data_IF_832466135901
#
_entry.id   IF_832466135901
#
_cell.length_a   1.000
_cell.length_b   1.000
_cell.length_c   1.000
_cell.angle_alpha   90.00
_cell.angle_beta   90.00
_cell.angle_gamma   90.00
#
_symmetry.space_group_name_H-M   'P 1'
#
loop_
_entity.id
_entity.type
_entity.pdbx_description
1 polymer ?
#
# COMPACT_ATOMS: atom_id res chain seq x y z
N UNK A 1 26.87 15.70 73.11
CA UNK A 1 26.46 15.99 71.93
C UNK A 1 26.27 14.83 71.11
N UNK A 2 25.29 14.12 70.77
CA UNK A 2 24.63 13.97 70.14
C UNK A 2 25.36 12.71 68.84
N UNK A 3 24.61 11.43 68.55
CA UNK A 3 22.93 10.82 68.58
C UNK A 3 23.76 9.46 67.90
N UNK A 4 23.09 8.45 68.60
CA UNK A 4 21.48 7.67 67.76
C UNK A 4 21.73 7.69 66.19
N UNK A 5 21.66 6.34 66.02
CA UNK A 5 20.27 5.73 65.94
C UNK A 5 20.72 4.52 65.02
N UNK A 6 20.81 3.09 65.62
CA UNK A 6 20.99 2.03 65.32
C UNK A 6 19.70 1.41 63.95
N UNK A 7 19.62 0.67 63.54
CA UNK A 7 19.49 0.14 61.79
C UNK A 7 17.76 -0.42 61.86
N UNK A 8 17.10 -0.05 60.55
CA UNK A 8 15.93 -1.01 59.95
C UNK A 8 15.10 -1.65 61.03
N UNK A 9 13.78 -1.59 60.66
CA UNK A 9 12.38 -2.68 60.04
C UNK A 9 11.16 -1.66 60.29
N UNK A 10 10.11 -2.26 59.36
CA UNK A 10 8.76 -2.18 59.28
C UNK A 10 7.82 -0.91 59.17
N UNK A 11 7.39 -1.25 58.19
CA UNK A 11 5.95 -1.56 57.58
C UNK A 11 4.84 -0.32 58.26
N UNK A 12 4.50 0.43 56.90
CA UNK A 12 2.98 0.42 56.77
C UNK A 12 2.24 0.58 55.50
N UNK A 13 1.03 0.25 55.23
CA UNK A 13 0.43 -0.05 53.76
C UNK A 13 -0.64 1.35 53.74
N UNK A 14 -0.77 1.45 52.52
CA UNK A 14 -2.22 1.46 52.06
C UNK A 14 -2.63 3.00 50.73
N UNK A 15 -3.25 2.58 50.04
CA UNK A 15 -3.72 3.31 49.09
C UNK A 15 -3.37 3.13 47.47
N UNK A 16 -3.40 2.95 46.59
CA UNK A 16 -5.01 2.16 46.07
C UNK A 16 -5.67 4.02 45.74
N UNK A 17 -5.91 4.20 45.03
CA UNK A 17 -6.84 5.79 44.66
C UNK A 17 -7.61 4.68 43.60
N UNK A 18 -8.81 4.31 43.48
CA UNK A 18 -9.56 3.87 42.27
C UNK A 18 -10.84 4.82 42.19
N UNK A 19 -11.21 5.52 41.25
CA UNK A 19 -12.71 5.38 41.04
C UNK A 19 -12.13 6.37 39.41
N UNK A 20 -13.45 6.51 38.54
CA UNK A 20 -13.85 5.18 37.93
C UNK A 20 -14.21 5.56 36.09
N UNK A 21 -14.67 4.35 35.59
CA UNK A 21 -14.60 4.40 34.20
C UNK A 21 -16.02 5.10 33.36
N UNK A 22 -15.47 5.58 32.38
CA UNK A 22 -16.60 5.84 30.76
C UNK A 22 -15.87 5.38 29.32
N UNK A 23 -15.81 4.53 28.84
CA UNK A 23 -16.55 4.22 27.55
C UNK A 23 -16.09 5.26 26.50
N UNK A 24 -15.57 4.42 25.85
CA UNK A 24 -15.67 4.31 24.26
C UNK A 24 -14.45 4.08 23.68
N UNK A 25 -14.48 2.75 22.66
CA UNK A 25 -12.92 2.22 21.90
C UNK A 25 -12.39 2.84 21.16
N UNK A 26 -11.26 3.15 20.81
CA UNK A 26 -10.19 3.21 20.05
C UNK A 26 -10.38 2.33 19.46
N UNK A 27 -10.97 1.80 18.81
CA UNK A 27 -10.42 0.95 17.66
C UNK A 27 -9.41 1.92 16.67
N UNK A 28 -8.45 1.38 16.06
CA UNK A 28 -7.47 2.41 15.25
C UNK A 28 -8.51 2.27 13.89
N UNK A 29 -8.67 3.43 13.11
CA UNK A 29 -9.31 3.96 12.05
C UNK A 29 -9.18 2.53 11.55
N UNK A 30 -10.18 1.88 11.08
CA UNK A 30 -10.92 0.74 9.99
C UNK A 30 -11.09 1.51 8.82
N UNK A 31 -9.66 1.43 8.20
CA UNK A 31 -9.79 2.01 6.87
C UNK A 31 -10.46 1.21 5.73
N UNK A 32 -11.32 0.58 6.16
CA UNK A 32 -12.25 0.05 5.31
C UNK A 32 -13.57 0.69 4.77
N UNK A 33 -14.02 1.81 4.93
CA UNK A 33 -14.91 2.66 4.43
C UNK A 33 -15.00 4.18 3.46
N UNK A 34 -13.92 3.52 2.31
CA UNK A 34 -14.74 4.12 1.20
C UNK A 34 -14.32 3.02 0.16
N UNK A 35 -15.28 1.99 -0.35
CA UNK A 35 -15.74 1.57 -1.42
C UNK A 35 -16.45 2.83 -1.96
N UNK A 36 -15.75 3.16 -3.08
CA UNK A 36 -16.03 4.23 -4.20
C UNK A 36 -16.19 3.90 -5.11
N UNK A 37 -17.50 3.25 -5.61
CA UNK A 37 -17.95 2.57 -6.61
C UNK A 37 -17.84 3.43 -7.98
N UNK A 38 -16.11 2.70 -8.86
CA UNK A 38 -16.30 2.93 -10.48
C UNK A 38 -15.14 4.06 -10.67
N UNK A 39 -14.27 3.91 -10.64
CA UNK A 39 -12.80 4.59 -11.33
C UNK A 39 -11.66 3.79 -11.42
N UNK A 40 -11.39 3.01 -11.63
CA UNK A 40 -10.13 1.89 -12.35
C UNK A 40 -8.84 1.98 -11.49
N UNK A 41 -8.72 2.20 -10.32
CA UNK A 41 -7.56 2.07 -9.81
C UNK A 41 -7.00 0.60 -9.40
N UNK A 42 -7.88 0.01 -8.14
CA UNK A 42 -7.78 -1.18 -7.29
C UNK A 42 -8.27 -2.18 -8.10
N UNK A 43 -7.11 -3.13 -8.20
CA UNK A 43 -7.46 -4.66 -8.69
C UNK A 43 -8.69 -4.84 -7.41
N UNK A 44 -9.44 -5.81 -8.15
CA UNK A 44 -10.42 -6.67 -7.48
C UNK A 44 -9.64 -8.47 -7.53
N UNK A 45 -9.60 -8.63 -6.27
CA UNK A 45 -9.08 -10.31 -6.40
C UNK A 45 -10.58 -11.38 -7.32
N UNK A 46 -9.93 -12.53 -7.84
CA UNK A 46 -10.97 -13.03 -8.89
C UNK A 46 -11.74 -14.16 -7.58
N UNK A 47 -11.57 -14.41 -6.51
CA UNK A 47 -12.12 -15.56 -5.91
C UNK A 47 -13.49 -14.44 -5.21
N UNK A 48 -13.17 -13.41 -4.61
CA UNK A 48 -14.19 -12.98 -3.32
C UNK A 48 -14.54 -11.37 -4.47
N UNK A 49 -13.99 -11.09 -5.49
CA UNK A 49 -14.42 -9.72 -6.07
C UNK A 49 -14.42 -8.51 -4.70
N UNK A 50 -13.51 -8.85 -3.94
CA UNK A 50 -12.98 -7.53 -3.22
C UNK A 50 -12.10 -6.68 -3.42
N UNK A 51 -11.83 -5.65 -3.25
CA UNK A 51 -10.55 -4.57 -3.88
C UNK A 51 -9.21 -5.21 -3.05
N UNK A 52 -8.36 -4.95 -3.96
CA UNK A 52 -7.13 -5.59 -3.24
C UNK A 52 -6.43 -4.70 -2.50
N UNK A 53 -5.55 -4.87 -1.67
CA UNK A 53 -4.79 -3.97 -0.55
C UNK A 53 -3.47 -3.83 -1.24
N UNK A 54 -2.72 -2.77 -1.36
CA UNK A 54 -1.64 -2.47 -1.32
C UNK A 54 -0.66 -2.12 -0.63
N UNK A 55 0.44 -3.29 -1.03
CA UNK A 55 1.87 -3.49 0.00
C UNK A 55 2.81 -3.69 -0.69
N UNK A 56 4.41 -3.01 0.39
CA UNK A 56 5.18 -2.68 -0.41
C UNK A 56 6.36 -4.01 -0.76
N UNK A 57 7.30 -4.41 -0.87
CA UNK A 57 7.73 -5.61 -0.50
C UNK A 57 9.19 -4.98 -0.02
N UNK A 58 9.17 -5.57 1.50
CA UNK A 58 10.03 -4.65 2.53
C UNK A 58 11.25 -5.53 2.43
N UNK A 59 10.99 -6.84 2.39
CA UNK A 59 12.67 -7.53 2.00
C UNK A 59 13.43 -7.43 1.10
N UNK A 60 14.24 -7.20 1.60
CA UNK A 60 15.89 -6.98 0.98
C UNK A 60 16.04 -8.56 -0.49
N UNK A 61 15.55 -8.32 -1.26
CA UNK A 61 15.43 -9.00 -2.03
C UNK A 61 15.97 -8.58 -3.57
N UNK A 62 16.88 -9.42 -4.04
CA UNK A 62 17.46 -8.66 -5.86
C UNK A 62 16.68 -7.68 -6.21
N UNK A 63 17.15 -6.58 -6.23
CA UNK A 63 15.57 -5.65 -7.76
C UNK A 63 14.30 -5.60 -7.40
N UNK A 64 13.91 -6.28 -5.94
CA UNK A 64 12.51 -5.97 -6.03
C UNK A 64 11.65 -5.07 -4.73
N UNK A 65 13.03 -4.79 -3.48
CA UNK A 65 13.23 -3.88 -2.48
C UNK A 65 12.38 -2.47 -3.15
N UNK A 66 11.36 -2.43 -2.62
CA UNK A 66 10.67 -0.86 -2.66
C UNK A 66 9.34 -1.20 -3.68
N UNK A 67 9.24 -1.93 -4.43
CA UNK A 67 8.10 -2.50 -5.40
C UNK A 67 6.98 -2.53 -4.60
N UNK A 68 5.76 -2.53 -5.49
CA UNK A 68 4.16 -2.00 -4.65
C UNK A 68 3.82 -3.48 -5.34
N UNK A 69 2.67 -4.12 -4.70
CA UNK A 69 2.14 -4.96 -5.12
C UNK A 69 0.81 -5.26 -4.71
N UNK A 70 -0.02 -5.53 -5.20
CA UNK A 70 -2.21 -5.65 -4.94
C UNK A 70 -1.89 -7.48 -4.33
N UNK A 71 -2.36 -7.53 -3.33
CA UNK A 71 -3.08 -8.72 -2.71
C UNK A 71 -4.47 -8.85 -1.26
N UNK A 72 -4.97 -9.73 -2.00
CA UNK A 72 -6.04 -10.38 -1.06
C UNK A 72 -6.45 -9.25 0.13
N UNK A 73 -7.14 -8.24 0.40
CA UNK A 73 -7.51 -7.21 1.74
C UNK A 73 -8.09 -8.26 3.01
N UNK A 74 -8.57 -9.69 2.67
CA UNK A 74 -8.90 -10.78 3.54
C UNK A 74 -7.77 -11.22 4.55
N UNK A 75 -7.92 -11.38 5.46
CA UNK A 75 -7.05 -12.21 6.70
C UNK A 75 -6.45 -13.04 5.92
N UNK A 76 -5.33 -13.86 6.80
CA UNK A 76 -4.29 -14.80 5.93
C UNK A 76 -5.04 -16.34 5.92
N UNK A 77 -5.91 -16.04 6.67
CA UNK A 77 -6.87 -17.83 6.71
C UNK A 77 -7.87 -17.65 5.69
N UNK A 78 -8.53 -16.45 5.26
CA UNK A 78 -9.18 -16.39 4.08
C UNK A 78 -8.78 -15.90 2.94
N UNK A 79 -7.94 -15.47 2.91
CA UNK A 79 -6.88 -14.48 1.52
C UNK A 79 -6.93 -15.90 0.72
N UNK A 80 -7.64 -15.07 -0.65
CA UNK A 80 -6.98 -16.06 -1.60
C UNK A 80 -5.50 -15.73 -2.26
N UNK A 81 -4.98 -16.33 -3.22
CA UNK A 81 -3.46 -16.08 -3.59
C UNK A 81 -3.12 -14.69 -4.66
N UNK A 82 -4.14 -13.70 -4.90
CA UNK A 82 -4.75 -13.26 -5.97
C UNK A 82 -2.89 -12.11 -5.64
N UNK A 83 -2.38 -12.15 -6.78
CA UNK A 83 -0.84 -10.81 -6.61
C UNK A 83 -1.07 -10.43 -8.10
N UNK A 84 -0.55 -8.90 -7.82
CA UNK A 84 -0.21 -8.15 -9.01
C UNK A 84 0.37 -6.78 -8.61
N UNK A 85 1.62 -6.94 -9.42
CA UNK A 85 2.49 -5.76 -9.41
C UNK A 85 1.92 -4.41 -10.05
N UNK A 86 1.63 -3.34 -9.03
CA UNK A 86 1.47 -2.37 -8.97
C UNK A 86 1.36 -1.53 -10.90
N UNK A 87 2.43 -1.62 -11.20
CA UNK A 87 3.04 -1.59 -12.06
C UNK A 87 2.64 -2.29 -13.48
N UNK A 88 1.81 -3.12 -13.72
CA UNK A 88 0.89 -4.20 -14.41
C UNK A 88 -0.27 -4.14 -14.02
N UNK A 89 -0.88 -3.03 -13.56
CA UNK A 89 -2.04 -2.82 -13.45
C UNK A 89 -2.67 -2.17 -14.72
N UNK A 90 -3.42 -1.99 -15.34
CA UNK A 90 -4.53 -1.39 -16.78
C UNK A 90 -4.20 0.40 -16.51
N UNK A 91 -4.51 0.83 -15.40
CA UNK A 91 -4.01 1.94 -14.90
C UNK A 91 -2.55 2.43 -15.17
N UNK A 92 -1.82 1.80 -14.47
CA UNK A 92 -0.30 2.05 -14.66
C UNK A 92 0.34 1.71 -16.45
N UNK A 93 -0.38 0.55 -17.16
CA UNK A 93 -0.39 0.56 -18.24
C UNK A 93 -0.98 2.04 -19.20
N UNK A 94 -2.10 2.49 -18.76
CA UNK A 94 -2.18 3.83 -19.53
C UNK A 94 -1.67 5.03 -19.74
N UNK A 95 -0.99 4.97 -17.31
CA UNK A 95 -0.09 6.00 -17.87
C UNK A 95 1.35 5.88 -18.30
N UNK A 96 2.13 4.37 -18.23
CA UNK A 96 3.04 4.71 -19.08
C UNK A 96 2.94 4.80 -20.96
N UNK A 97 1.49 4.11 -21.54
CA UNK A 97 1.17 4.80 -22.88
C UNK A 97 1.29 6.41 -23.04
N UNK A 98 0.34 6.82 -22.09
CA UNK A 98 0.06 8.20 -21.80
C UNK A 98 2.13 9.04 -21.93
N UNK A 99 2.67 8.67 -21.07
CA UNK A 99 4.26 8.69 -20.98
C UNK A 99 5.24 8.96 -22.04
N UNK A 100 4.78 7.68 -22.93
CA UNK A 100 5.30 7.00 -24.10
C UNK A 100 4.81 7.81 -25.37
N UNK A 101 3.96 8.28 -25.37
CA UNK A 101 3.62 9.28 -26.60
C UNK A 101 4.25 10.40 -26.70
N UNK A 102 5.24 10.33 -26.46
CA UNK A 102 6.46 11.60 -26.64
C UNK A 102 6.91 10.79 -28.28
N UNK A 103 6.53 11.26 -29.72
CA UNK A 103 6.96 11.18 -30.59
C UNK A 103 8.09 11.26 -31.07
N UNK A 104 8.95 11.48 -29.75
CA UNK A 104 10.52 11.04 -30.19
C UNK A 104 11.34 10.02 -29.73
N UNK A 105 10.02 8.70 -29.60
CA UNK A 105 10.76 7.18 -29.42
C UNK A 105 11.33 7.27 -30.66
N UNK A 106 12.27 5.86 -31.25
CA UNK A 106 13.08 5.70 -31.89
C UNK A 106 12.39 5.15 -33.02
N UNK A 107 11.41 4.50 -32.69
CA UNK A 107 10.01 3.94 -33.47
C UNK A 107 9.01 4.90 -34.54
N UNK A 108 8.37 5.61 -33.43
CA UNK A 108 8.11 7.02 -33.58
C UNK A 108 8.60 7.65 -34.48
N UNK A 109 10.40 7.99 -34.87
CA UNK A 109 11.01 8.24 -35.58
C UNK A 109 10.75 7.29 -37.38
N UNK A 110 10.88 6.17 -37.02
CA UNK A 110 10.97 5.39 -38.45
C UNK A 110 9.67 5.18 -39.31
N UNK A 111 9.04 5.06 -37.86
CA UNK A 111 7.38 5.25 -38.70
C UNK A 111 7.35 6.74 -39.04
N UNK A 112 7.31 7.89 -38.64
CA UNK A 112 6.91 8.88 -39.24
C UNK A 112 7.67 9.03 -40.32
N UNK A 113 9.14 8.85 -40.71
CA UNK A 113 10.04 8.96 -41.79
C UNK A 113 9.38 7.51 -43.21
N UNK A 114 9.05 6.26 -42.62
CA UNK A 114 8.42 5.85 -43.46
C UNK A 114 7.38 6.01 -44.21
N UNK A 115 6.04 6.94 -43.41
CA UNK A 115 5.05 7.25 -43.69
C UNK A 115 4.97 8.87 -44.56
N UNK A 116 6.21 9.38 -44.13
CA UNK A 116 6.12 10.47 -45.46
C UNK A 116 6.86 10.52 -46.88
N UNK A 117 7.84 9.26 -46.29
CA UNK A 117 8.83 8.72 -48.01
C UNK A 117 7.74 7.91 -48.91
N UNK A 118 6.39 7.25 -48.16
CA UNK A 118 5.28 6.32 -49.04
C UNK A 118 4.42 7.32 -49.23
N UNK A 119 3.80 8.28 -48.34
CA UNK A 119 2.94 9.19 -48.91
C UNK A 119 3.09 10.23 -49.95
N UNK A 120 4.52 10.33 -50.15
CA UNK A 120 5.02 10.93 -51.38
C UNK A 120 5.58 10.84 -52.43
N UNK A 121 4.82 8.65 -52.45
CA UNK A 121 4.87 8.03 -53.54
C UNK A 121 3.60 7.30 -54.07
N UNK A 122 2.64 7.85 -53.61
CA UNK A 122 1.28 7.85 -53.72
C UNK A 122 0.91 9.00 -55.01
N UNK A 123 0.70 8.72 -56.20
CA UNK A 123 0.01 9.58 -57.05
C UNK A 123 -1.51 9.10 -57.42
#
# INVERSE_FOLDING_TARGET
VDGVFAPDDKKKQRGQQEDPAKKRGDRPPDRSDRADGGGGGVPRCARHGRPCRLLTVRKNTRGNRGRKFYACSLPRGEQCDHFQWEEDTGNAARRALLKSSSGSGFVARQTKAYAERFGALTV
#
